data_IF_467531427817
#
_entry.id   IF_467531427817
#
_cell.length_a   1.000
_cell.length_b   1.000
_cell.length_c   1.000
_cell.angle_alpha   90.00
_cell.angle_beta   90.00
_cell.angle_gamma   90.00
#
_symmetry.space_group_name_H-M   'P 1'
#
loop_
_entity.id
_entity.type
_entity.pdbx_description
1 polymer ?
#
# COMPACT_ATOMS: atom_id res chain seq x y z
N UNK A 1 11.62 -17.63 -0.23
CA UNK A 1 11.84 -16.50 -0.32
C UNK A 1 11.15 -16.07 -1.64
N UNK A 2 9.83 -15.10 -0.97
CA UNK A 2 8.73 -14.34 -1.84
C UNK A 2 9.29 -13.42 -3.32
N UNK A 3 9.49 -13.90 -4.25
CA UNK A 3 10.03 -13.02 -5.70
C UNK A 3 8.92 -12.60 -6.29
N UNK A 4 8.54 -11.15 -6.74
CA UNK A 4 7.35 -10.24 -7.19
C UNK A 4 8.02 -9.84 -8.69
N UNK A 5 7.40 -10.39 -9.46
CA UNK A 5 7.81 -9.97 -11.13
C UNK A 5 6.47 -8.72 -11.39
N UNK A 6 7.15 -7.48 -11.83
CA UNK A 6 6.00 -6.26 -12.47
C UNK A 6 5.46 -6.60 -13.84
N UNK A 7 4.19 -6.61 -13.72
CA UNK A 7 3.81 -6.48 -14.53
C UNK A 7 2.78 -5.18 -14.61
N UNK A 8 3.08 -4.47 -15.92
CA UNK A 8 2.29 -3.04 -15.85
C UNK A 8 1.38 -2.59 -16.35
N UNK A 9 0.36 -2.01 -16.16
CA UNK A 9 -1.11 -1.99 -17.09
C UNK A 9 -0.63 -0.64 -17.06
N UNK A 10 -0.77 -0.71 -18.66
CA UNK A 10 -0.84 0.99 -19.28
C UNK A 10 -2.33 1.23 -19.90
N UNK A 11 -2.96 2.61 -19.18
CA UNK A 11 -3.58 3.01 -19.75
C UNK A 11 -3.76 3.66 -21.32
N UNK A 12 -3.98 3.44 -21.92
CA UNK A 12 -3.97 3.87 -23.87
C UNK A 12 -5.15 4.74 -23.64
N UNK A 13 -5.50 5.42 -23.66
CA UNK A 13 -6.44 6.64 -24.49
C UNK A 13 -6.02 7.00 -25.27
N UNK A 14 -6.62 6.48 -26.77
CA UNK A 14 -6.49 7.12 -28.04
C UNK A 14 -7.23 8.62 -28.53
N UNK A 15 -6.61 9.59 -29.16
CA UNK A 15 -7.69 10.47 -29.60
C UNK A 15 -8.48 10.08 -30.65
N UNK A 16 -9.41 10.52 -31.28
CA UNK A 16 -9.88 11.00 -32.26
C UNK A 16 -10.49 12.43 -32.34
N UNK A 17 -10.04 12.74 -33.22
CA UNK A 17 -10.45 14.11 -33.41
C UNK A 17 -12.10 14.35 -34.55
N UNK A 18 -12.24 15.02 -34.08
CA UNK A 18 -14.04 14.98 -35.09
C UNK A 18 -14.49 16.50 -34.55
N UNK A 19 -14.44 17.60 -34.92
CA UNK A 19 -15.72 19.09 -35.30
C UNK A 19 -16.04 19.84 -34.11
N UNK A 20 -16.38 20.54 -34.91
CA UNK A 20 -16.97 22.10 -33.67
C UNK A 20 -18.11 22.66 -34.24
N UNK A 21 -18.88 23.26 -33.44
CA UNK A 21 -19.86 24.11 -34.09
C UNK A 21 -20.45 24.61 -32.86
N UNK A 22 -20.42 25.94 -32.39
CA UNK A 22 -21.07 27.21 -31.73
C UNK A 22 -22.19 26.91 -30.49
N UNK A 23 -21.57 27.45 -29.25
CA UNK A 23 -22.11 28.85 -29.26
C UNK A 23 -23.08 28.97 -27.48
N UNK A 24 -22.53 27.88 -26.12
CA UNK A 24 -23.24 28.68 -25.68
C UNK A 24 -21.91 29.39 -24.56
N UNK A 25 -21.50 30.33 -24.02
CA UNK A 25 -20.51 31.28 -22.80
C UNK A 25 -21.36 30.51 -21.71
N UNK A 26 -20.82 29.28 -21.16
CA UNK A 26 -20.83 29.20 -19.77
C UNK A 26 -19.44 30.22 -19.26
N UNK A 27 -20.18 30.95 -18.40
CA UNK A 27 -18.65 31.66 -17.61
C UNK A 27 -17.91 30.95 -17.16
N UNK A 28 -16.51 31.41 -17.24
CA UNK A 28 -15.29 30.29 -16.32
C UNK A 28 -15.27 31.36 -15.31
N UNK A 29 -15.82 30.84 -14.11
CA UNK A 29 -15.68 30.84 -12.75
C UNK A 29 -14.58 30.07 -12.61
N UNK A 30 -13.40 30.25 -12.94
CA UNK A 30 -12.37 29.68 -12.38
C UNK A 30 -12.09 29.38 -10.94
N UNK A 31 -12.50 28.26 -10.52
CA UNK A 31 -12.82 28.23 -9.04
C UNK A 31 -11.38 27.96 -8.83
N UNK A 32 -10.86 28.99 -8.24
CA UNK A 32 -9.68 28.63 -7.60
C UNK A 32 -9.71 27.21 -6.28
N UNK A 33 -10.28 26.49 -6.53
CA UNK A 33 -10.31 25.69 -5.43
C UNK A 33 -8.66 25.38 -4.52
N UNK A 34 -8.65 25.96 -3.47
CA UNK A 34 -7.31 26.07 -2.66
C UNK A 34 -7.54 23.92 -2.55
N UNK A 35 -6.31 23.97 -2.60
CA UNK A 35 -5.77 22.21 -2.98
C UNK A 35 -6.45 21.57 -1.70
N UNK A 36 -7.08 20.58 -1.75
CA UNK A 36 -7.61 19.94 -0.51
C UNK A 36 -5.98 19.11 0.00
N UNK A 37 -6.22 19.42 1.43
CA UNK A 37 -4.70 18.59 1.79
C UNK A 37 -5.46 17.11 1.53
N UNK A 38 -4.49 16.56 1.10
CA UNK A 38 -5.02 15.15 1.02
C UNK A 38 -4.04 14.14 2.06
N UNK A 39 -3.41 14.81 2.07
CA UNK A 39 -2.77 14.57 2.83
C UNK A 39 -3.08 14.18 5.07
N UNK A 40 -4.38 14.38 4.57
CA UNK A 40 -4.40 13.65 6.63
C UNK A 40 -5.54 12.22 6.12
N UNK A 41 -5.26 11.46 5.37
CA UNK A 41 -5.47 10.12 5.48
C UNK A 41 -4.88 9.09 7.14
N UNK A 42 -5.96 9.20 7.88
CA UNK A 42 -5.81 8.25 9.15
C UNK A 42 -4.86 7.04 8.47
N UNK A 43 -4.26 6.59 9.72
CA UNK A 43 -3.76 5.32 9.08
C UNK A 43 -4.03 4.37 8.89
N UNK A 44 -3.37 3.73 8.14
CA UNK A 44 -4.09 2.74 7.19
C UNK A 44 -4.38 1.13 8.18
N UNK A 45 -5.54 0.82 8.02
CA UNK A 45 -6.01 -0.84 9.44
C UNK A 45 -5.87 -1.89 8.50
N UNK A 46 -4.82 -2.99 9.32
CA UNK A 46 -5.28 -4.20 8.89
C UNK A 46 -5.45 -5.52 9.85
N UNK A 47 -6.00 -5.97 9.37
CA UNK A 47 -6.57 -7.30 10.59
C UNK A 47 -6.56 -8.87 9.64
N UNK A 48 -6.21 -9.48 11.05
CA UNK A 48 -5.71 -11.04 10.51
C UNK A 48 -5.22 -11.69 11.92
N UNK A 49 -5.05 -12.96 12.10
CA UNK A 49 -4.82 -13.86 13.02
C UNK A 49 -3.29 -14.02 12.76
N UNK A 50 -2.35 -13.02 13.14
CA UNK A 50 -0.83 -13.20 13.03
C UNK A 50 -0.30 -13.80 14.19
N UNK A 51 -0.96 -14.72 14.96
CA UNK A 51 -0.07 -15.48 15.88
C UNK A 51 -0.36 -16.87 15.99
N UNK A 52 -1.93 -17.02 14.84
CA UNK A 52 -2.31 -18.15 14.41
C UNK A 52 -3.36 -18.58 16.11
N UNK A 53 -3.65 -17.85 16.85
CA UNK A 53 -4.69 -18.20 18.12
C UNK A 53 -6.18 -18.28 17.89
N UNK A 54 -6.59 -17.69 16.66
CA UNK A 54 -8.07 -17.95 16.29
C UNK A 54 -8.77 -16.48 16.49
N UNK A 55 -7.77 -15.94 17.11
CA UNK A 55 -8.59 -14.48 16.94
C UNK A 55 -7.97 -12.98 16.43
N UNK A 56 -8.40 -12.26 16.03
CA UNK A 56 -8.22 -11.01 14.90
C UNK A 56 -7.45 -9.91 15.55
N UNK A 57 -5.93 -10.07 15.04
CA UNK A 57 -5.25 -9.17 15.65
C UNK A 57 -5.06 -7.90 14.40
N UNK A 58 -4.75 -6.71 15.33
CA UNK A 58 -4.97 -5.46 14.43
C UNK A 58 -3.40 -4.57 14.02
N UNK A 59 -3.24 -4.43 12.98
CA UNK A 59 -2.47 -3.34 12.79
C UNK A 59 -2.74 -2.20 12.30
N UNK A 60 -1.95 -0.69 13.25
CA UNK A 60 -2.57 0.44 12.53
C UNK A 60 -0.76 0.95 12.04
N UNK A 61 -1.33 1.61 10.72
CA UNK A 61 0.38 2.02 10.17
C UNK A 61 0.95 3.30 10.89
N UNK A 62 1.47 3.94 10.49
CA UNK A 62 2.52 4.94 10.61
C UNK A 62 2.17 6.34 10.26
N UNK A 63 2.64 7.55 10.24
CA UNK A 63 2.63 8.68 9.57
C UNK A 63 4.19 9.02 9.68
N UNK A 64 4.35 9.66 8.92
CA UNK A 64 5.77 10.08 8.61
C UNK A 64 6.02 10.44 10.01
N UNK A 65 7.50 9.79 10.60
CA UNK A 65 8.63 10.36 11.86
C UNK A 65 7.51 9.12 13.18
N UNK A 66 6.09 8.30 12.79
CA UNK A 66 5.37 7.91 13.47
C UNK A 66 5.63 6.46 13.41
N UNK A 67 5.96 5.55 14.04
CA UNK A 67 6.08 4.09 13.71
C UNK A 67 4.64 3.39 13.67
N UNK A 68 4.64 2.42 12.75
CA UNK A 68 3.34 1.91 12.64
C UNK A 68 3.14 0.90 14.06
N UNK A 69 2.25 0.39 14.55
CA UNK A 69 1.83 -0.49 15.97
C UNK A 69 1.12 -1.61 15.35
N UNK A 70 1.23 -2.97 15.75
CA UNK A 70 0.93 -3.76 16.11
C UNK A 70 -0.17 -4.39 17.32
N UNK A 71 -1.71 -5.17 17.70
CA UNK A 71 -2.03 -5.09 18.76
C UNK A 71 -2.24 -6.50 18.64
N UNK A 72 -2.35 -7.63 19.50
CA UNK A 72 -2.31 -8.55 19.72
C UNK A 72 -4.07 -8.78 20.44
N UNK A 73 -4.91 -9.76 20.20
CA UNK A 73 -6.12 -9.95 20.56
C UNK A 73 -6.07 -10.85 21.95
N UNK A 74 -6.86 -10.63 22.93
CA UNK A 74 -6.60 -11.26 24.11
C UNK A 74 -7.88 -11.82 24.39
N UNK A 75 -8.32 -13.31 24.64
CA UNK A 75 -9.52 -13.82 24.94
C UNK A 75 -10.36 -13.89 25.87
N UNK A 76 -10.14 -12.28 26.57
CA UNK A 76 -11.30 -11.27 27.07
C UNK A 76 -11.61 -10.43 26.33
N UNK A 77 -11.41 -9.95 25.08
CA UNK A 77 -11.68 -9.14 24.10
C UNK A 77 -10.72 -7.78 23.97
N UNK A 78 -9.40 -7.93 25.40
CA UNK A 78 -8.46 -6.67 24.79
C UNK A 78 -7.62 -6.70 24.18
N UNK A 79 -6.68 -5.50 24.08
CA UNK A 79 -5.55 -5.55 23.21
C UNK A 79 -4.41 -5.37 24.07
N UNK A 80 -2.91 -5.99 23.31
CA UNK A 80 -2.04 -5.74 23.73
C UNK A 80 -0.83 -5.21 22.68
N UNK A 81 -0.62 -4.05 22.56
CA UNK A 81 0.49 -3.57 21.91
C UNK A 81 1.61 -4.84 21.80
N UNK A 82 1.94 -5.06 20.98
CA UNK A 82 3.30 -6.23 20.35
C UNK A 82 4.28 -5.39 19.88
N UNK A 83 5.19 -4.85 21.13
CA UNK A 83 6.39 -3.91 20.94
C UNK A 83 8.03 -4.76 20.38
N UNK A 84 7.94 -6.05 21.25
CA UNK A 84 9.36 -6.60 20.65
C UNK A 84 9.47 -7.07 19.57
N UNK A 85 10.69 -7.03 19.08
CA UNK A 85 11.50 -7.24 17.58
C UNK A 85 10.52 -6.93 16.38
N UNK A 86 9.89 -5.85 16.56
CA UNK A 86 8.77 -5.51 15.43
C UNK A 86 9.79 -4.48 14.55
N UNK A 87 9.89 -4.28 13.34
CA UNK A 87 10.66 -3.75 12.35
C UNK A 87 9.89 -1.92 12.17
N UNK A 88 8.69 -1.94 12.77
CA UNK A 88 8.01 -0.92 12.43
C UNK A 88 9.00 0.69 12.93
N UNK A 89 9.33 0.48 13.84
CA UNK A 89 10.87 1.98 14.77
C UNK A 89 11.60 2.02 13.65
N UNK A 90 12.67 1.13 12.97
CA UNK A 90 13.14 1.48 11.76
C UNK A 90 12.89 2.15 10.56
N UNK A 91 11.39 1.84 10.50
CA UNK A 91 10.93 2.02 9.18
C UNK A 91 9.71 3.30 9.48
N UNK A 92 10.13 4.35 10.63
CA UNK A 92 8.81 5.19 11.20
C UNK A 92 8.98 6.40 9.97
N UNK A 93 10.11 6.79 9.59
CA UNK A 93 10.42 7.77 8.60
C UNK A 93 9.28 7.82 7.05
N UNK A 94 8.72 6.20 7.12
CA UNK A 94 7.76 6.11 5.96
C UNK A 94 6.47 6.18 6.36
N UNK A 95 5.35 6.93 5.31
CA UNK A 95 4.54 7.64 5.74
C UNK A 95 3.42 5.84 5.09
N UNK A 96 2.44 5.37 6.16
CA UNK A 96 1.91 4.38 5.62
C UNK A 96 0.29 5.16 5.13
N UNK A 97 0.12 4.06 3.86
CA UNK A 97 -1.57 4.73 2.96
C UNK A 97 -2.21 3.57 3.10
N UNK A 98 -1.66 2.53 3.16
CA UNK A 98 -2.33 0.94 3.21
C UNK A 98 -1.78 0.16 3.64
N UNK A 99 -2.66 -1.17 4.02
CA UNK A 99 -2.49 -2.14 4.95
C UNK A 99 -2.96 -3.10 4.35
N UNK A 100 -2.23 -4.95 4.31
CA UNK A 100 -2.94 -5.68 3.85
C UNK A 100 -2.09 -6.93 4.45
N UNK A 101 -3.12 -7.72 5.35
CA UNK A 101 -2.46 -9.14 5.45
C UNK A 101 -2.74 -10.09 4.75
N UNK A 102 -1.97 -10.85 4.39
CA UNK A 102 -1.92 -11.66 3.31
C UNK A 102 -0.94 -12.58 3.30
N UNK A 103 -1.33 -14.31 2.91
CA UNK A 103 0.12 -15.17 3.21
C UNK A 103 0.97 -14.89 1.59
N UNK A 104 2.35 -14.16 1.71
CA UNK A 104 2.92 -13.65 0.86
C UNK A 104 3.76 -15.02 0.35
N UNK A 105 4.21 -15.69 1.15
CA UNK A 105 5.51 -17.32 0.87
C UNK A 105 4.59 -18.24 0.95
N UNK A 106 3.37 -18.51 1.03
CA UNK A 106 3.16 -19.97 0.77
C UNK A 106 3.11 -20.85 2.31
N UNK A 107 3.57 -20.18 3.31
CA UNK A 107 3.86 -20.71 4.39
C UNK A 107 2.23 -20.53 5.93
N UNK A 108 1.23 -20.24 5.45
CA UNK A 108 0.24 -20.21 5.54
C UNK A 108 0.16 -18.78 6.93
N UNK A 109 1.16 -18.24 7.13
CA UNK A 109 1.47 -17.37 8.23
C UNK A 109 1.13 -15.83 7.74
N UNK A 110 -0.53 -15.15 8.13
CA UNK A 110 -0.55 -13.63 7.72
C UNK A 110 1.13 -12.85 7.59
N UNK A 111 1.39 -12.46 6.59
CA UNK A 111 2.37 -11.40 6.22
C UNK A 111 1.74 -10.11 6.17
N UNK A 112 2.38 -9.11 6.47
CA UNK A 112 2.20 -7.68 6.21
C UNK A 112 2.34 -6.63 4.98
N UNK A 113 2.09 -6.73 4.32
CA UNK A 113 1.70 -5.63 3.28
C UNK A 113 1.64 -4.07 3.45
N UNK A 114 2.55 -3.32 3.41
CA UNK A 114 2.27 -2.29 3.93
C UNK A 114 2.30 -0.91 2.37
N UNK A 115 1.14 -0.29 1.92
CA UNK A 115 1.36 0.92 0.60
C UNK A 115 1.92 1.99 1.30
N UNK A 116 3.36 2.95 1.10
CA UNK A 116 3.65 4.02 1.18
C UNK A 116 3.37 5.12 0.42
N UNK A 117 3.42 6.14 1.22
CA UNK A 117 2.88 7.60 0.30
C UNK A 117 3.67 8.68 0.58
N UNK A 118 3.32 9.93 0.51
CA UNK A 118 3.83 10.96 0.45
C UNK A 118 3.72 12.53 -0.48
N UNK A 119 3.27 13.17 -0.26
CA UNK A 119 2.75 14.17 -1.04
C UNK A 119 3.77 15.18 -1.29
N UNK A 120 5.21 15.56 -0.07
CA UNK A 120 6.45 16.48 0.04
C UNK A 120 7.60 16.33 -0.63
N UNK A 121 7.27 14.51 -0.90
CA UNK A 121 8.71 13.99 -1.33
C UNK A 121 8.90 14.13 -2.48
N UNK A 122 10.58 14.10 -2.87
CA UNK A 122 10.71 14.20 -4.05
C UNK A 122 10.05 12.86 -4.88
N UNK A 123 9.92 12.85 -6.50
CA UNK A 123 9.53 11.59 -7.16
C UNK A 123 11.16 11.10 -7.30
N UNK A 124 10.73 9.37 -7.16
CA UNK A 124 11.52 8.35 -6.45
C UNK A 124 12.27 8.71 -5.54
N UNK A 125 11.88 9.07 -4.43
CA UNK A 125 12.81 8.88 -2.93
C UNK A 125 11.66 7.56 -2.81
N UNK A 126 13.22 7.08 -2.30
CA UNK A 126 13.17 5.66 -1.29
C UNK A 126 12.05 5.47 -0.36
N UNK A 127 11.26 6.19 0.58
CA UNK A 127 10.67 6.71 1.36
C UNK A 127 8.81 6.66 0.72
N UNK A 128 9.05 6.18 -1.08
CA UNK A 128 7.58 5.62 -1.66
C UNK A 128 7.63 4.42 -2.10
N UNK A 129 8.55 3.83 -1.57
CA UNK A 129 8.62 2.11 -1.90
C UNK A 129 8.18 1.33 -0.39
N UNK A 130 6.67 0.71 -1.23
CA UNK A 130 5.94 -0.13 -0.57
C UNK A 130 6.74 -1.33 0.01
N UNK A 131 6.22 -1.41 1.50
CA UNK A 131 7.31 -2.71 2.44
C UNK A 131 6.77 -3.91 2.39
N UNK A 132 7.03 -5.09 2.33
CA UNK A 132 6.97 -6.52 2.63
C UNK A 132 7.23 -6.93 3.71
N UNK A 133 6.97 -7.10 5.05
CA UNK A 133 6.91 -7.58 6.31
C UNK A 133 6.21 -9.20 6.24
N UNK A 134 7.34 -10.44 6.36
CA UNK A 134 7.61 -11.37 6.78
C UNK A 134 7.27 -12.01 8.10
N UNK A 135 5.76 -12.58 8.37
CA UNK A 135 5.89 -13.20 9.66
C UNK A 135 6.86 -14.70 10.17
N UNK A 136 7.76 -14.29 11.03
CA UNK A 136 8.30 -15.39 11.49
C UNK A 136 7.80 -16.57 12.70
N UNK A 137 6.03 -15.89 12.54
CA UNK A 137 5.42 -16.71 13.38
C UNK A 137 5.37 -15.96 14.77
N UNK A 138 4.21 -16.55 15.74
CA UNK A 138 3.96 -15.41 17.14
C UNK A 138 3.67 -13.69 16.85
N UNK A 139 3.47 -13.47 15.34
CA UNK A 139 3.30 -11.90 15.34
C UNK A 139 4.74 -11.36 15.42
N UNK A 140 5.68 -11.74 14.93
CA UNK A 140 6.99 -11.39 14.59
C UNK A 140 7.25 -11.09 13.78
N UNK A 141 7.78 -9.97 12.91
CA UNK A 141 7.92 -9.31 11.76
C UNK A 141 9.15 -9.20 10.97
N UNK A 142 9.51 -9.12 10.13
CA UNK A 142 11.35 -9.15 9.60
C UNK A 142 10.44 -8.59 8.39
N UNK A 143 11.32 -7.28 8.17
CA UNK A 143 11.08 -6.51 6.74
C UNK A 143 11.86 -7.11 5.13
N UNK A 144 11.64 -8.09 4.35
CA UNK A 144 12.00 -7.94 3.64
C UNK A 144 12.19 -7.20 2.32
N UNK A 145 13.49 -6.24 1.92
CA UNK A 145 13.98 -5.01 1.29
C UNK A 145 13.94 -5.70 -0.13
N UNK A 146 13.87 -6.63 -0.47
CA UNK A 146 14.23 -7.72 -1.90
C UNK A 146 13.25 -8.27 -2.39
N UNK A 147 12.37 -8.29 -1.87
CA UNK A 147 10.95 -9.04 -2.18
C UNK A 147 9.95 -8.37 -3.13
N UNK A 148 9.77 -7.01 -3.18
CA UNK A 148 9.23 -6.00 -3.99
C UNK A 148 10.43 -5.34 -5.29
N UNK A 149 9.57 -5.48 -6.43
CA UNK A 149 10.55 -4.39 -6.89
C UNK A 149 10.21 -2.86 -7.00
N UNK A 150 11.20 -2.26 -7.11
CA UNK A 150 11.32 -0.92 -7.40
C UNK A 150 9.98 -0.14 -8.11
N UNK A 151 9.41 0.68 -6.98
CA UNK A 151 7.99 1.28 -7.40
C UNK A 151 8.61 3.13 -6.46
N UNK A 152 8.02 3.81 -7.56
CA UNK A 152 8.41 5.02 -7.24
C UNK A 152 7.69 6.04 -7.52
N UNK A 153 5.92 5.53 -7.10
CA UNK A 153 4.88 5.73 -6.77
C UNK A 153 4.24 5.80 -5.38
N UNK A 154 3.20 6.55 -5.10
CA UNK A 154 2.64 6.68 -3.61
C UNK A 154 1.59 5.48 -4.23
N UNK A 155 1.28 4.51 -3.68
CA UNK A 155 0.18 3.64 -3.54
C UNK A 155 -0.75 3.72 -2.23
N UNK A 156 -1.71 3.33 -2.38
CA UNK A 156 -3.02 3.34 -0.94
C UNK A 156 -3.69 2.05 -0.87
N UNK A 157 -4.06 1.91 -2.29
CA UNK A 157 -5.35 0.45 -2.65
C UNK A 157 -4.75 -0.75 -2.82
N UNK A 158 -4.41 -1.58 -1.99
CA UNK A 158 -3.82 -2.77 -2.03
C UNK A 158 -5.01 -3.90 -1.84
N UNK A 159 -4.70 -5.18 -3.02
CA UNK A 159 -5.81 -6.14 -3.12
C UNK A 159 -5.06 -7.45 -3.13
N UNK A 160 -5.30 -8.57 -2.38
CA UNK A 160 -4.73 -9.75 -2.94
C UNK A 160 -5.25 -10.64 -3.01
N UNK A 161 -5.34 -11.50 -4.16
CA UNK A 161 -6.32 -12.48 -5.02
C UNK A 161 -5.23 -13.55 -5.95
N UNK A 162 -5.10 -14.66 -6.41
CA UNK A 162 -4.83 -15.94 -7.48
C UNK A 162 -5.39 -15.22 -8.51
N UNK A 163 -4.90 -14.43 -9.37
CA UNK A 163 -5.16 -13.64 -10.51
C UNK A 163 -4.67 -14.38 -11.29
N UNK A 164 -3.47 -15.76 -11.54
CA UNK A 164 -3.19 -16.66 -12.27
C UNK A 164 -3.47 -17.96 -11.83
N UNK A 165 -3.88 -18.01 -11.08
CA UNK A 165 -5.14 -19.51 -11.14
C UNK A 165 -3.88 -20.52 -10.42
N UNK A 166 -2.96 -20.28 -10.15
CA UNK A 166 -1.68 -20.79 -9.36
C UNK A 166 -1.50 -20.95 -8.13
N UNK A 167 -2.38 -20.88 -7.71
CA UNK A 167 -2.95 -21.12 -5.86
C UNK A 167 -1.84 -20.42 -4.70
N UNK A 168 -1.31 -18.82 -5.66
CA UNK A 168 -0.36 -18.08 -5.06
C UNK A 168 -1.59 -17.33 -5.00
N UNK A 169 -1.10 -15.76 -3.65
CA UNK A 169 -1.91 -14.88 -3.80
C UNK A 169 -0.81 -13.55 -4.33
N UNK A 170 -0.99 -13.39 -5.87
CA UNK A 170 -0.59 -11.93 -6.40
C UNK A 170 -1.04 -10.57 -5.98
N UNK A 171 -0.76 -9.85 -6.04
CA UNK A 171 -1.03 -7.95 -5.13
C UNK A 171 -1.88 -7.34 -6.55
N UNK A 172 -2.90 -6.75 -6.22
CA UNK A 172 -2.82 -5.37 -7.20
C UNK A 172 -2.60 -4.39 -6.09
N UNK A 173 -1.98 -2.89 -6.65
CA UNK A 173 -1.53 -1.85 -5.96
C UNK A 173 -2.00 -0.85 -6.39
N UNK A 174 -2.91 -0.09 -6.42
CA UNK A 174 -3.69 1.11 -6.76
C UNK A 174 -2.51 2.39 -6.72
N UNK A 175 -1.89 2.79 -7.57
CA UNK A 175 -1.07 3.92 -7.08
C UNK A 175 -2.58 4.78 -7.29
N UNK A 176 -2.06 6.38 -5.84
CA UNK A 176 -2.80 7.07 -5.67
C UNK A 176 -2.56 8.48 -6.16
N UNK A 177 -1.07 9.12 -5.95
CA UNK A 177 -0.14 10.17 -6.63
C UNK A 177 1.06 9.92 -7.19
N UNK A 178 0.94 10.46 -8.28
CA UNK A 178 2.28 10.94 -8.45
C UNK A 178 2.92 12.31 -7.63
N UNK A 179 3.92 12.56 -7.09
CA UNK A 179 3.82 13.26 -5.97
C UNK A 179 4.71 14.77 -6.83
N UNK A 180 3.74 15.65 -6.64
CA UNK A 180 4.71 17.20 -7.16
C UNK A 180 3.53 17.41 -8.47
N UNK A 181 2.82 16.30 -9.15
CA UNK A 181 2.20 15.79 -10.21
C UNK A 181 0.74 15.59 -10.49
N UNK A 182 0.01 16.08 -9.12
CA UNK A 182 -1.17 16.42 -8.78
C UNK A 182 -2.00 17.52 -10.31
N UNK A 183 -3.02 17.25 -11.20
CA UNK A 183 -3.72 16.02 -10.56
C UNK A 183 -3.97 14.96 -11.66
N UNK A 184 -2.61 14.48 -11.95
CA UNK A 184 -2.62 13.53 -13.26
C UNK A 184 -2.74 11.74 -12.92
N UNK A 185 -3.16 11.18 -13.86
CA UNK A 185 -3.03 9.79 -13.26
C UNK A 185 -2.17 8.77 -13.22
N UNK A 186 -1.72 8.31 -11.78
CA UNK A 186 -0.79 7.45 -11.69
C UNK A 186 -0.66 6.00 -11.95
N UNK A 187 0.54 5.58 -12.17
CA UNK A 187 0.70 4.06 -12.02
C UNK A 187 -0.16 3.08 -11.06
N UNK A 188 -0.58 2.06 -11.56
CA UNK A 188 -1.17 1.01 -10.70
C UNK A 188 -0.49 -0.33 -11.20
N UNK A 189 -0.22 -1.12 -10.27
CA UNK A 189 0.42 -2.33 -10.66
C UNK A 189 -0.23 -3.72 -10.31
N UNK A 190 0.10 -4.44 -11.36
CA UNK A 190 -0.17 -5.99 -10.62
C UNK A 190 1.50 -6.72 -10.84
N UNK A 191 1.17 -7.26 -8.62
CA UNK A 191 2.46 -7.90 -8.51
C UNK A 191 2.14 -9.19 -8.81
N UNK A 192 2.99 -9.90 -9.87
CA UNK A 192 2.99 -11.52 -9.64
C UNK A 192 3.62 -11.98 -8.80
N UNK A 193 2.91 -12.80 -7.98
CA UNK A 193 4.00 -13.89 -6.84
C UNK A 193 4.76 -15.08 -7.79
N UNK A 194 5.94 -15.07 -8.08
CA UNK A 194 7.07 -16.04 -9.01
C UNK A 194 7.37 -17.13 -8.32
N UNK A 195 7.49 -17.26 -6.71
CA UNK A 195 7.52 -18.08 -5.80
C UNK A 195 8.05 -17.40 -4.56
N UNK A 196 7.58 -18.43 -3.18
CA UNK A 196 7.94 -18.13 -2.02
C UNK A 196 8.40 -19.57 -1.74
#
# INVERSE_FOLDING_TARGET
MARWALSIAHGSGRRSNGDVATGRRCSEERSNQPAHPLSAQGPPLAVGDVNRDGLDDVFIGGAAGVPGRLFIQRKDGGFVESTQGQPWAADKDYEDWGALFFDANGDGLPDLYVASGGYPLPPGSRLLQDRLYINRGDGRFVRDSQALPEMSTSTAAVAAGDFTGDGRLDLFVGGRLSPRNYPYPTRSYLLRNDGG
#
